data_IF_680079454951
#
_entry.id   IF_680079454951
#
_cell.length_a   1.000
_cell.length_b   1.000
_cell.length_c   1.000
_cell.angle_alpha   90.00
_cell.angle_beta   90.00
_cell.angle_gamma   90.00
#
_symmetry.space_group_name_H-M   'P 1'
#
loop_
_entity.id
_entity.type
_entity.pdbx_description
1 polymer ?
#
# COMPACT_ATOMS: atom_id res chain seq x y z
N UNK A 1 -26.30 -3.34 22.24
CA UNK A 1 -26.37 -1.77 21.54
C UNK A 1 -25.24 -0.87 22.38
N UNK A 2 -24.25 -0.19 21.91
CA UNK A 2 -23.53 0.52 22.89
C UNK A 2 -23.02 1.63 22.19
N UNK A 3 -22.77 2.97 23.04
CA UNK A 3 -22.63 4.03 22.36
C UNK A 3 -21.19 4.92 23.22
N UNK A 4 -20.30 5.46 22.76
CA UNK A 4 -19.39 6.18 23.58
C UNK A 4 -19.05 7.36 23.04
N UNK A 5 -19.33 8.33 23.65
CA UNK A 5 -18.82 9.84 23.01
C UNK A 5 -17.43 10.45 24.50
N UNK A 6 -16.92 10.84 24.08
CA UNK A 6 -15.76 11.72 24.75
C UNK A 6 -15.53 13.00 23.89
N UNK A 7 -15.48 14.32 24.70
CA UNK A 7 -15.11 15.58 24.62
C UNK A 7 -13.86 16.21 25.14
N UNK A 8 -12.90 16.27 24.39
CA UNK A 8 -11.67 17.13 25.34
C UNK A 8 -11.40 18.74 24.88
N UNK A 9 -10.46 19.24 25.96
CA UNK A 9 -10.84 20.67 26.02
C UNK A 9 -9.73 20.87 26.46
N UNK A 10 -8.66 21.91 25.96
CA UNK A 10 -7.64 22.16 26.47
C UNK A 10 -7.94 23.80 27.30
N UNK A 11 -7.75 23.44 29.08
CA UNK A 11 -8.29 24.82 29.45
C UNK A 11 -7.20 26.04 29.65
N UNK A 12 -5.77 24.82 29.57
CA UNK A 12 -4.77 26.05 29.42
C UNK A 12 -3.55 25.55 28.64
N UNK A 13 -2.31 26.15 28.45
CA UNK A 13 -0.96 25.64 28.18
C UNK A 13 -0.55 23.80 28.81
N UNK A 14 -1.10 23.99 30.47
CA UNK A 14 -0.32 22.91 30.91
C UNK A 14 -1.71 21.93 31.87
N UNK A 15 -3.21 22.37 31.10
CA UNK A 15 -4.23 21.88 31.69
C UNK A 15 -5.28 21.33 30.28
N UNK A 16 -5.38 20.34 30.48
CA UNK A 16 -6.43 19.29 29.30
C UNK A 16 -7.57 18.81 30.60
N UNK A 17 -8.59 19.09 30.31
CA UNK A 17 -9.89 18.22 30.37
C UNK A 17 -10.61 17.84 29.20
N UNK A 18 -10.62 16.54 29.79
CA UNK A 18 -11.84 14.86 29.17
C UNK A 18 -12.73 14.85 29.74
N UNK A 19 -14.05 15.01 29.21
CA UNK A 19 -15.26 14.34 29.79
C UNK A 19 -15.74 13.30 28.76
N UNK A 20 -15.99 12.07 29.29
CA UNK A 20 -16.51 11.01 28.13
C UNK A 20 -17.80 10.42 28.78
N UNK A 21 -18.59 9.74 28.28
CA UNK A 21 -19.47 8.99 28.58
C UNK A 21 -19.34 7.53 27.41
N UNK A 22 -19.68 6.42 28.34
CA UNK A 22 -20.30 5.73 27.73
C UNK A 22 -21.48 4.88 28.29
N UNK A 23 -22.46 4.34 26.91
CA UNK A 23 -23.78 3.89 27.53
C UNK A 23 -23.54 2.14 26.38
N UNK A 24 -23.88 1.52 27.61
CA UNK A 24 -24.09 -0.51 26.78
C UNK A 24 -25.30 -0.25 27.19
N UNK A 25 -26.27 -1.25 26.31
CA UNK A 25 -27.51 -1.96 26.84
C UNK A 25 -27.20 -3.40 26.04
N UNK A 26 -27.40 -4.78 27.22
CA UNK A 26 -27.51 -5.71 26.81
C UNK A 26 -28.30 -6.36 27.38
N UNK A 27 -29.22 -7.12 26.20
CA UNK A 27 -30.81 -7.51 26.56
C UNK A 27 -32.09 -6.46 27.16
N UNK A 28 -32.39 -6.70 28.29
CA UNK A 28 -33.01 -5.66 29.44
C UNK A 28 -31.93 -5.06 30.00
N UNK A 29 -31.15 -4.95 30.02
CA UNK A 29 -30.10 -4.09 31.54
C UNK A 29 -29.45 -2.81 30.45
N UNK A 30 -30.04 -1.96 30.38
CA UNK A 30 -28.92 -0.63 30.12
C UNK A 30 -27.64 -0.34 31.32
N UNK A 31 -26.74 -0.24 30.83
CA UNK A 31 -25.79 0.32 32.17
C UNK A 31 -24.66 1.87 31.24
N UNK A 32 -24.86 2.77 31.97
CA UNK A 32 -23.91 3.98 31.97
C UNK A 32 -22.91 4.52 32.33
N UNK A 33 -22.00 4.90 31.86
CA UNK A 33 -20.80 5.35 32.97
C UNK A 33 -20.77 6.71 32.45
N UNK A 34 -20.09 7.57 33.05
CA UNK A 34 -19.29 8.86 33.14
C UNK A 34 -17.89 9.12 33.57
N UNK A 35 -16.97 9.91 32.61
CA UNK A 35 -15.67 9.31 33.04
C UNK A 35 -15.48 11.23 33.05
N UNK A 36 -14.47 11.56 33.90
CA UNK A 36 -13.78 13.47 33.96
C UNK A 36 -12.84 13.33 34.20
N UNK A 37 -11.91 13.20 32.92
CA UNK A 37 -10.32 13.31 33.38
C UNK A 37 -9.75 15.26 33.37
N UNK A 38 -8.94 15.35 34.16
CA UNK A 38 -8.52 16.44 34.41
C UNK A 38 -6.91 15.97 34.54
N UNK A 39 -6.29 16.53 33.48
CA UNK A 39 -4.80 16.37 33.20
C UNK A 39 -3.52 17.51 33.46
N UNK A 40 -3.11 17.68 34.24
CA UNK A 40 -2.35 18.81 34.61
C UNK A 40 -1.00 18.03 34.77
N UNK A 41 -0.58 18.73 33.47
CA UNK A 41 1.11 19.22 33.09
C UNK A 41 1.95 20.04 34.47
N UNK A 42 2.74 19.59 35.66
CA UNK A 42 3.79 19.79 36.05
C UNK A 42 4.74 20.28 35.94
N UNK A 43 5.83 19.74 35.01
CA UNK A 43 6.74 19.79 34.17
C UNK A 43 6.33 19.34 32.91
N UNK A 44 7.70 19.74 31.90
CA UNK A 44 7.67 18.98 31.03
C UNK A 44 7.75 17.56 30.29
N UNK A 45 8.80 17.11 31.37
CA UNK A 45 8.58 16.04 32.06
C UNK A 45 7.79 15.19 32.81
N UNK A 46 6.62 15.60 33.31
CA UNK A 46 5.74 15.16 34.58
C UNK A 46 4.45 15.69 34.26
N UNK A 47 3.58 15.24 34.24
CA UNK A 47 2.05 15.40 34.32
C UNK A 47 0.98 14.69 35.66
N UNK A 48 0.35 15.02 36.47
CA UNK A 48 -0.79 14.71 37.12
C UNK A 48 -2.14 14.69 36.39
N UNK A 49 -3.02 12.98 36.65
CA UNK A 49 -3.83 13.25 35.89
C UNK A 49 -5.18 12.84 37.14
N UNK A 50 -5.84 13.34 37.34
CA UNK A 50 -7.11 12.90 38.19
C UNK A 50 -8.46 12.59 37.71
N UNK A 51 -8.77 11.13 37.45
CA UNK A 51 -9.69 10.89 37.18
C UNK A 51 -10.96 10.51 38.07
N UNK A 52 -12.40 10.79 37.68
CA UNK A 52 -13.52 10.74 37.98
C UNK A 52 -14.63 9.59 37.27
N UNK A 53 -14.81 8.62 37.63
CA UNK A 53 -15.94 7.74 36.73
C UNK A 53 -17.15 7.51 38.05
N UNK A 54 -18.23 7.82 37.40
CA UNK A 54 -19.28 8.00 37.89
C UNK A 54 -20.65 6.62 36.94
N UNK A 55 -21.48 6.10 37.72
CA UNK A 55 -22.47 5.11 36.73
C UNK A 55 -21.73 3.64 36.97
N UNK A 56 -21.64 2.64 35.87
CA UNK A 56 -21.01 1.55 35.55
C UNK A 56 -20.14 0.95 37.06
N UNK A 57 -18.97 2.13 36.45
CA UNK A 57 -17.71 1.98 37.44
C UNK A 57 -18.03 3.62 38.53
N UNK A 58 -17.83 3.22 39.78
CA UNK A 58 -17.93 4.58 40.81
C UNK A 58 -16.37 4.25 40.77
N UNK A 59 -15.57 5.65 40.76
CA UNK A 59 -13.90 5.23 41.31
C UNK A 59 -13.43 6.91 40.78
N UNK A 60 -12.48 7.22 41.79
CA UNK A 60 -11.73 8.22 41.89
C UNK A 60 -9.92 7.75 41.89
N UNK A 61 -9.62 7.97 40.58
CA UNK A 61 -8.04 7.92 40.54
C UNK A 61 -7.03 9.19 40.24
N UNK A 62 -6.10 8.91 41.30
CA UNK A 62 -5.08 9.90 41.04
C UNK A 62 -3.95 9.58 40.48
N UNK A 63 -3.10 9.42 39.06
CA UNK A 63 -2.08 9.24 38.03
C UNK A 63 -0.94 10.01 38.03
N UNK A 64 0.01 9.66 38.74
CA UNK A 64 1.08 10.61 38.52
C UNK A 64 1.91 10.28 37.55
N UNK A 65 2.17 10.65 36.51
CA UNK A 65 3.05 10.11 35.45
C UNK A 65 4.39 11.46 35.18
N UNK A 66 5.84 10.39 35.49
CA UNK A 66 6.88 11.54 35.18
C UNK A 66 8.10 10.07 33.89
N UNK A 67 8.56 11.27 32.86
CA UNK A 67 9.51 10.71 32.53
C UNK A 67 11.01 10.64 33.26
N UNK A 68 11.50 9.29 33.74
CA UNK A 68 12.52 8.97 34.35
C UNK A 68 13.72 9.36 33.45
N UNK A 69 14.03 8.78 32.24
CA UNK A 69 14.75 9.02 31.30
C UNK A 69 14.42 9.68 29.76
N UNK A 70 15.19 9.63 28.88
CA UNK A 70 14.95 9.65 27.27
C UNK A 70 13.98 8.53 26.87
N UNK A 71 14.29 7.25 27.64
CA UNK A 71 13.74 6.00 27.19
C UNK A 71 12.60 5.39 28.28
N UNK A 72 12.59 5.89 29.19
CA UNK A 72 11.77 5.55 30.63
C UNK A 72 10.70 6.25 30.92
N UNK A 73 9.73 5.58 30.93
CA UNK A 73 8.58 6.43 31.92
C UNK A 73 8.10 5.68 33.30
N UNK A 74 8.16 6.52 34.22
CA UNK A 74 7.18 5.57 35.69
C UNK A 74 6.04 6.63 35.61
N UNK A 75 4.75 5.20 36.11
CA UNK A 75 3.47 5.96 36.44
C UNK A 75 3.07 5.23 37.36
N UNK A 76 2.81 6.14 38.17
CA UNK A 76 2.12 5.82 40.05
C UNK A 76 0.43 6.01 39.63
N UNK A 77 -0.78 5.20 40.17
CA UNK A 77 -1.75 5.82 39.99
C UNK A 77 -2.49 5.26 41.23
N UNK A 78 -2.95 5.71 42.04
CA UNK A 78 -4.10 5.55 43.72
C UNK A 78 -5.59 5.55 43.13
N UNK A 79 -6.20 4.22 42.67
CA UNK A 79 -7.44 4.56 42.71
C UNK A 79 -8.68 3.70 43.73
N UNK A 80 -9.34 4.81 44.30
CA UNK A 80 -10.27 3.90 45.30
C UNK A 80 -11.60 3.96 44.17
N UNK A 81 -12.21 2.40 44.84
CA UNK A 81 -13.71 2.39 44.45
C UNK A 81 -14.17 2.91 45.68
N UNK A 82 -15.68 3.65 44.76
CA UNK A 82 -16.83 4.40 45.55
C UNK A 82 -18.03 3.74 46.11
N UNK A 83 -17.81 1.93 45.27
CA UNK A 83 -18.70 1.43 45.93
C UNK A 83 -18.51 0.74 46.63
N UNK A 84 -17.60 -0.39 46.95
CA UNK A 84 -16.72 -1.26 48.22
C UNK A 84 -15.69 -0.41 49.28
N UNK A 85 -15.35 0.71 48.43
CA UNK A 85 -14.44 1.48 49.45
C UNK A 85 -12.84 0.61 49.57
N UNK A 86 -12.75 0.02 48.55
CA UNK A 86 -11.22 -0.63 48.26
C UNK A 86 -10.29 0.54 47.22
N UNK A 87 -9.33 0.04 48.04
CA UNK A 87 -8.12 1.24 47.32
C UNK A 87 -7.32 0.28 46.52
N UNK A 88 -6.68 0.76 45.19
CA UNK A 88 -5.79 0.23 44.49
C UNK A 88 -4.67 0.74 44.00
N UNK A 89 -3.39 1.07 44.69
CA UNK A 89 -2.43 1.16 44.10
C UNK A 89 -1.79 0.25 42.87
N UNK A 90 -1.50 1.46 41.75
CA UNK A 90 -0.65 1.09 40.39
C UNK A 90 0.72 1.75 40.48
N UNK A 91 1.70 0.95 40.23
CA UNK A 91 2.94 1.42 39.61
C UNK A 91 3.27 0.75 38.37
N UNK A 92 3.40 1.23 36.97
CA UNK A 92 3.60 0.73 35.96
C UNK A 92 5.07 1.45 35.21
N UNK A 93 6.16 0.89 35.02
CA UNK A 93 7.48 0.90 34.13
C UNK A 93 7.07 0.85 33.35
N UNK A 94 7.76 1.46 32.14
CA UNK A 94 7.79 1.41 30.59
C UNK A 94 9.03 2.19 30.14
N UNK A 95 9.94 1.33 29.54
CA UNK A 95 11.07 1.63 28.98
C UNK A 95 11.01 1.16 27.29
N UNK A 96 11.91 2.35 26.68
CA UNK A 96 11.89 1.95 25.03
C UNK A 96 13.10 1.05 25.10
N UNK A 97 13.22 0.11 24.75
CA UNK A 97 14.56 -0.99 24.90
C UNK A 97 15.20 -0.87 23.84
N UNK A 98 14.36 -0.70 22.39
CA UNK A 98 15.04 -0.68 20.91
C UNK A 98 14.44 0.34 20.31
N UNK A 99 14.22 1.27 19.15
CA UNK A 99 13.63 1.70 18.60
C UNK A 99 11.97 1.28 18.16
N UNK A 100 12.28 0.03 17.84
CA UNK A 100 10.93 -0.58 17.71
C UNK A 100 10.48 -1.78 19.16
N UNK A 101 11.11 -1.52 19.99
CA UNK A 101 10.88 -2.50 21.26
C UNK A 101 10.76 -1.70 22.93
N UNK A 102 9.44 -2.30 22.83
CA UNK A 102 9.19 -1.43 24.35
C UNK A 102 8.85 -2.54 25.67
N UNK A 103 9.37 -2.19 26.64
CA UNK A 103 9.25 -3.65 27.73
C UNK A 103 8.37 -2.54 28.86
N UNK A 104 8.09 -3.19 29.55
CA UNK A 104 6.28 -2.46 30.65
C UNK A 104 6.84 -3.44 32.03
N UNK A 105 6.63 -3.15 33.08
CA UNK A 105 6.19 -4.08 34.14
C UNK A 105 5.39 -2.97 34.97
N UNK A 106 4.64 -3.90 35.30
CA UNK A 106 3.43 -3.07 36.24
C UNK A 106 3.01 -4.02 37.52
N UNK A 107 3.22 -3.01 38.43
CA UNK A 107 2.42 -3.70 39.68
C UNK A 107 1.22 -3.17 40.22
N UNK A 108 0.23 -4.03 40.60
CA UNK A 108 -0.71 -4.02 40.97
C UNK A 108 -0.53 -4.52 42.88
N UNK A 109 -1.39 -3.23 43.33
CA UNK A 109 -1.27 -3.62 44.89
C UNK A 109 -3.14 -2.90 45.11
N UNK A 110 -3.39 -4.33 45.71
CA UNK A 110 -4.67 -3.97 46.25
C UNK A 110 -5.38 -5.19 46.85
N UNK A 111 -6.92 -5.38 46.57
CA UNK A 111 -8.05 -6.66 46.78
C UNK A 111 -6.94 -7.64 45.65
N UNK A 112 -6.54 -7.68 44.89
CA UNK A 112 -5.59 -8.53 44.37
C UNK A 112 -4.48 -8.22 43.82
N UNK A 113 -3.73 -8.16 44.76
CA UNK A 113 -1.90 -8.05 44.34
C UNK A 113 -1.54 -8.69 42.85
N UNK A 114 -1.29 -7.82 41.89
CA UNK A 114 -0.39 -8.97 40.84
C UNK A 114 1.45 -7.73 40.18
N UNK A 115 1.97 -8.63 39.66
CA UNK A 115 3.05 -8.56 38.88
C UNK A 115 2.47 -8.80 37.27
N UNK A 116 2.97 -7.63 36.88
CA UNK A 116 2.72 -8.19 35.06
C UNK A 116 4.34 -7.61 34.69
N UNK A 117 4.79 -8.30 33.64
CA UNK A 117 5.87 -8.37 32.92
C UNK A 117 5.96 -8.37 31.62
N UNK A 118 5.47 -7.21 30.50
CA UNK A 118 4.89 -6.93 29.18
C UNK A 118 6.48 -6.93 28.33
N UNK A 119 6.36 -7.28 27.34
CA UNK A 119 7.38 -6.56 26.26
C UNK A 119 6.74 -6.67 24.89
N UNK A 120 6.83 -5.75 23.92
CA UNK A 120 6.11 -5.45 23.29
C UNK A 120 6.88 -5.16 21.40
N UNK A 121 7.08 -5.90 20.04
CA UNK A 121 8.01 -5.24 19.72
C UNK A 121 7.30 -4.68 18.16
N UNK A 122 6.84 -3.33 17.92
CA UNK A 122 5.85 -3.38 16.53
C UNK A 122 7.08 -2.70 15.69
N UNK A 123 7.35 -3.48 14.38
CA UNK A 123 7.88 -2.67 13.38
C UNK A 123 6.82 -2.65 12.18
N UNK A 124 7.39 -2.35 10.79
CA UNK A 124 6.73 -2.23 10.06
C UNK A 124 5.74 -3.31 9.22
N UNK A 125 6.35 -4.78 9.50
CA UNK A 125 6.00 -5.54 9.00
C UNK A 125 5.66 -6.37 9.83
N UNK A 126 5.97 -6.71 11.22
CA UNK A 126 5.70 -7.37 12.59
C UNK A 126 5.52 -6.39 13.41
N UNK A 127 4.43 -6.91 14.38
CA UNK A 127 4.27 -6.94 15.38
C UNK A 127 3.68 -8.25 16.65
N UNK A 128 4.72 -8.16 17.71
CA UNK A 128 4.84 -8.94 18.57
C UNK A 128 4.74 -8.66 19.87
N UNK A 129 4.00 -9.33 20.86
CA UNK A 129 3.91 -8.99 22.24
C UNK A 129 4.24 -10.09 22.92
N UNK A 130 4.38 -10.29 24.63
CA UNK A 130 4.12 -11.18 24.90
C UNK A 130 4.51 -10.35 26.46
N UNK A 131 3.19 -10.87 27.36
CA UNK A 131 2.77 -10.79 29.28
C UNK A 131 2.90 -11.58 30.03
N UNK A 132 3.47 -11.72 31.05
CA UNK A 132 3.99 -12.80 31.83
C UNK A 132 2.97 -12.10 33.47
N UNK A 133 1.92 -12.31 33.80
CA UNK A 133 1.36 -12.11 34.63
C UNK A 133 1.25 -13.19 36.11
N UNK A 134 1.62 -12.17 37.34
CA UNK A 134 1.80 -13.53 38.45
C UNK A 134 1.26 -12.82 39.71
N UNK A 135 -0.42 -13.57 39.85
CA UNK A 135 -0.93 -12.54 40.97
C UNK A 135 -1.07 -13.57 41.65
N UNK A 136 -1.94 -12.95 43.25
CA UNK A 136 -2.37 -14.53 44.24
C UNK A 136 -3.19 -14.85 44.18
N UNK A 137 -4.25 -14.79 43.41
CA UNK A 137 -5.43 -15.55 42.49
C UNK A 137 -4.96 -15.85 41.18
N UNK A 138 -4.15 -15.63 40.73
CA UNK A 138 -3.99 -16.03 39.16
C UNK A 138 -3.00 -15.60 38.41
N UNK A 139 -2.29 -16.81 37.70
CA UNK A 139 -1.20 -16.34 36.81
C UNK A 139 -1.50 -16.97 36.03
N UNK A 140 -0.77 -16.38 34.79
CA UNK A 140 -0.93 -16.45 33.34
C UNK A 140 0.49 -15.88 31.96
N UNK A 141 0.54 -16.60 31.14
CA UNK A 141 1.31 -15.70 30.30
C UNK A 141 0.32 -15.61 28.78
N UNK A 142 0.37 -14.96 28.13
CA UNK A 142 0.12 -14.24 27.29
C UNK A 142 0.97 -13.73 25.96
N UNK A 143 0.89 -14.25 24.49
CA UNK A 143 1.70 -14.15 23.65
C UNK A 143 0.70 -13.55 22.28
N UNK A 144 1.33 -12.69 21.60
CA UNK A 144 0.66 -12.19 20.26
C UNK A 144 1.66 -11.92 19.31
N UNK A 145 1.44 -12.37 17.86
CA UNK A 145 2.51 -12.48 17.00
C UNK A 145 1.27 -12.00 15.71
N UNK A 146 1.89 -10.74 15.47
CA UNK A 146 0.72 -10.54 14.17
C UNK A 146 2.10 -9.66 12.66
N UNK A 147 1.62 -10.70 11.72
CA UNK A 147 2.83 -10.45 10.42
C UNK A 147 2.03 -9.76 9.48
N UNK A 148 2.27 -8.67 9.04
CA UNK A 148 1.69 -8.17 7.47
C UNK A 148 2.53 -8.52 6.13
N UNK A 149 1.16 -9.52 5.43
CA UNK A 149 2.42 -10.06 4.00
C UNK A 149 2.12 -9.09 3.19
N UNK A 150 0.82 -8.31 3.11
CA UNK A 150 1.02 -6.62 2.26
C UNK A 150 0.49 -5.73 3.05
N UNK A 151 0.49 -4.40 2.06
CA UNK A 151 -0.01 -3.27 2.53
C UNK A 151 -1.80 -3.34 2.78
N UNK A 152 -2.55 -4.37 2.90
CA UNK A 152 -3.56 -4.49 2.48
C UNK A 152 -3.98 -6.07 3.39
N UNK A 153 -3.07 -6.94 3.99
CA UNK A 153 -3.54 -8.41 4.50
C UNK A 153 -2.33 -8.50 5.96
N UNK A 154 -2.59 -9.00 6.43
CA UNK A 154 -2.37 -9.40 7.84
C UNK A 154 -2.42 -10.52 8.41
N UNK A 155 -1.57 -11.36 9.06
CA UNK A 155 -1.90 -12.79 9.93
C UNK A 155 -1.87 -12.51 11.07
N UNK A 156 -2.47 -13.40 12.51
CA UNK A 156 -2.33 -12.68 13.35
C UNK A 156 -2.41 -14.06 14.26
N UNK A 157 -1.56 -14.49 15.43
CA UNK A 157 -1.39 -16.14 16.29
C UNK A 157 -1.08 -14.86 17.44
N UNK A 158 -2.51 -15.67 18.41
CA UNK A 158 -1.96 -15.25 19.90
C UNK A 158 -2.44 -16.54 20.27
N UNK A 159 -1.68 -16.56 21.93
CA UNK A 159 -2.03 -17.69 22.85
C UNK A 159 -1.94 -16.66 24.35
N UNK A 160 -2.54 -17.55 25.24
CA UNK A 160 -2.73 -17.17 26.51
C UNK A 160 -2.88 -18.68 27.20
N UNK A 161 -2.39 -18.50 28.45
CA UNK A 161 -2.11 -19.91 29.00
C UNK A 161 -1.63 -19.68 30.35
N UNK A 162 -2.42 -20.11 31.59
CA UNK A 162 -2.52 -19.58 32.99
C UNK A 162 -3.84 -20.36 33.78
N UNK A 163 -3.71 -20.65 35.05
CA UNK A 163 -4.25 -21.03 35.72
C UNK A 163 -5.39 -21.33 35.54
N UNK A 164 -6.49 -20.32 35.07
CA UNK A 164 -7.87 -20.66 34.66
C UNK A 164 -8.48 -20.86 33.28
N UNK A 165 -7.09 -19.95 32.15
CA UNK A 165 -7.55 -19.78 30.85
C UNK A 165 -6.35 -20.12 29.74
N UNK A 166 -6.53 -21.32 29.13
CA UNK A 166 -6.13 -21.88 27.92
C UNK A 166 -6.87 -21.59 26.66
N UNK A 167 -6.37 -20.45 25.69
CA UNK A 167 -6.85 -20.02 24.37
C UNK A 167 -5.65 -19.42 23.28
N UNK A 168 -6.24 -20.21 22.72
CA UNK A 168 -4.96 -20.18 20.80
C UNK A 168 -5.85 -19.53 20.16
N UNK A 169 -6.00 -18.19 19.94
CA UNK A 169 -6.24 -17.28 19.06
C UNK A 169 -5.49 -17.52 17.15
N UNK A 170 -5.90 -18.61 16.21
CA UNK A 170 -5.56 -18.16 14.65
C UNK A 170 -6.48 -17.44 13.76
N UNK A 171 -6.23 -16.32 13.45
CA UNK A 171 -6.65 -15.60 12.11
C UNK A 171 -5.78 -14.48 10.94
N UNK A 172 -6.73 -13.99 10.60
CA UNK A 172 -6.12 -12.85 9.44
C UNK A 172 -6.84 -11.49 9.51
N UNK A 173 -6.60 -10.91 8.59
CA UNK A 173 -7.22 -9.99 8.21
C UNK A 173 -7.21 -9.20 7.04
N UNK A 174 -7.99 -8.47 6.47
CA UNK A 174 -7.98 -7.62 5.13
C UNK A 174 -8.58 -6.81 5.00
N UNK A 175 -7.79 -5.56 4.77
CA UNK A 175 -8.20 -4.21 4.58
C UNK A 175 -8.93 -3.87 3.76
N UNK A 176 -10.33 -4.04 3.44
CA UNK A 176 -11.32 -3.64 1.94
C UNK A 176 -11.12 -2.28 1.88
N UNK A 177 -11.27 -1.53 2.21
CA UNK A 177 -11.33 0.31 2.06
C UNK A 177 -10.39 1.19 2.74
N UNK A 178 -10.08 2.29 2.55
CA UNK A 178 -8.81 3.05 3.46
C UNK A 178 -9.34 3.70 4.85
N UNK A 179 -10.68 3.02 5.49
CA UNK A 179 -11.10 3.39 6.73
C UNK A 179 -12.11 1.90 7.39
N UNK A 180 -11.85 0.14 6.60
CA UNK A 180 -12.54 -0.36 6.71
C UNK A 180 -11.40 -1.66 6.51
N UNK A 181 -11.46 -2.40 8.34
CA UNK A 181 -10.65 -3.65 7.89
C UNK A 181 -11.14 -5.03 8.20
N UNK A 182 -11.53 -5.79 8.27
CA UNK A 182 -12.27 -7.07 8.64
C UNK A 182 -11.28 -7.89 8.66
N UNK A 183 -11.54 -8.73 10.06
CA UNK A 183 -10.66 -9.76 10.35
C UNK A 183 -11.43 -10.73 10.47
N UNK A 184 -11.23 -11.94 10.76
CA UNK A 184 -11.22 -13.79 10.78
C UNK A 184 -10.38 -14.27 12.09
N UNK A 185 -11.18 -14.64 13.61
CA UNK A 185 -9.99 -15.18 14.12
C UNK A 185 -11.15 -16.18 14.68
N UNK A 186 -9.94 -17.67 14.79
CA UNK A 186 -10.69 -18.57 15.21
C UNK A 186 -9.15 -18.53 16.55
N UNK A 187 -10.63 -19.28 17.34
CA UNK A 187 -9.84 -19.01 19.19
C UNK A 187 -10.55 -20.09 19.51
N UNK A 188 -9.49 -20.98 20.01
CA UNK A 188 -10.04 -22.27 20.58
C UNK A 188 -9.54 -22.50 22.12
N UNK A 189 -10.51 -22.86 22.67
CA UNK A 189 -10.01 -22.80 24.70
C UNK A 189 -10.98 -23.28 25.05
N UNK A 190 -10.55 -23.29 26.30
CA UNK A 190 -11.00 -24.04 27.73
C UNK A 190 -12.61 -23.88 27.95
N UNK A 191 -12.81 -22.69 27.52
CA UNK A 191 -14.26 -22.00 27.51
C UNK A 191 -15.16 -22.45 25.74
N UNK A 192 -14.27 -23.53 25.35
CA UNK A 192 -14.93 -23.86 23.87
C UNK A 192 -14.27 -23.15 22.74
N UNK A 193 -15.13 -22.94 21.64
CA UNK A 193 -14.35 -22.84 20.28
C UNK A 193 -15.40 -21.62 19.44
N UNK A 194 -14.59 -20.71 19.31
CA UNK A 194 -15.10 -19.65 19.33
C UNK A 194 -15.22 -18.84 17.17
N UNK A 195 -15.38 -18.27 16.47
CA UNK A 195 -15.40 -17.62 15.46
C UNK A 195 -15.57 -16.25 15.86
N UNK A 196 -14.45 -14.75 15.81
CA UNK A 196 -14.50 -14.16 16.02
C UNK A 196 -14.47 -12.58 15.05
N UNK A 197 -15.64 -12.38 14.34
CA UNK A 197 -15.65 -11.53 13.33
C UNK A 197 -15.17 -10.32 13.97
N UNK A 198 -14.16 -9.99 13.27
CA UNK A 198 -13.84 -7.99 14.09
C UNK A 198 -14.10 -7.07 12.40
N UNK A 199 -14.93 -6.35 12.73
CA UNK A 199 -14.85 -5.03 11.33
C UNK A 199 -14.58 -3.82 12.19
N UNK A 200 -13.12 -3.50 11.82
CA UNK A 200 -12.72 -2.16 12.55
C UNK A 200 -12.75 -0.95 11.27
N UNK A 201 -13.98 0.09 11.45
CA UNK A 201 -14.12 1.50 10.63
C UNK A 201 -14.09 2.58 11.59
N UNK A 202 -13.50 3.59 11.20
CA UNK A 202 -13.23 4.49 11.49
C UNK A 202 -12.95 4.35 13.44
N UNK A 203 -12.80 4.26 13.87
CA UNK A 203 -12.26 4.27 15.24
C UNK A 203 -13.40 3.16 16.10
N UNK A 204 -14.61 2.77 15.50
CA UNK A 204 -15.17 1.98 15.55
C UNK A 204 -15.14 0.23 15.76
N UNK A 205 -15.11 -0.75 16.44
CA UNK A 205 -14.36 -1.80 16.64
C UNK A 205 -15.79 -2.48 16.96
N UNK A 206 -16.38 -3.39 16.20
CA UNK A 206 -17.55 -4.52 15.84
C UNK A 206 -16.82 -5.75 15.94
N UNK A 207 -17.32 -6.74 17.00
CA UNK A 207 -16.75 -7.97 17.22
C UNK A 207 -18.50 -9.04 17.07
N UNK A 208 -18.14 -9.28 16.87
CA UNK A 208 -19.37 -10.73 16.51
C UNK A 208 -18.52 -12.07 16.71
N UNK A 209 -18.75 -12.60 18.20
CA UNK A 209 -18.44 -13.54 18.39
C UNK A 209 -19.43 -14.68 18.15
N UNK A 210 -19.06 -15.89 17.38
CA UNK A 210 -19.68 -17.10 17.04
C UNK A 210 -19.38 -18.43 18.14
N UNK A 211 -20.13 -18.80 18.73
CA UNK A 211 -19.82 -20.09 19.49
C UNK A 211 -20.45 -21.27 18.81
N UNK A 212 -19.34 -21.88 18.45
CA UNK A 212 -19.23 -23.23 17.68
C UNK A 212 -19.65 -24.38 18.14
N UNK A 213 -18.89 -24.37 19.47
CA UNK A 213 -18.78 -25.49 21.05
C UNK A 213 -18.51 -25.10 22.12
N UNK A 214 -19.23 -25.37 22.81
CA UNK A 214 -19.07 -25.05 24.59
C UNK A 214 -18.17 -25.90 25.06
N UNK A 215 -17.79 -27.29 24.26
CA UNK A 215 -16.65 -28.19 25.03
C UNK A 215 -15.14 -28.28 23.90
N UNK A 216 -14.09 -28.87 24.37
CA UNK A 216 -13.26 -28.52 23.27
C UNK A 216 -13.36 -30.09 22.86
N UNK A 217 -14.04 -30.37 21.37
CA UNK A 217 -13.91 -31.69 20.88
C UNK A 217 -12.99 -31.18 19.27
N UNK A 218 -11.63 -32.42 19.33
CA UNK A 218 -10.85 -31.98 18.54
C UNK A 218 -11.08 -32.40 16.81
N UNK A 219 -12.42 -33.21 16.71
CA UNK A 219 -12.88 -33.22 15.28
C UNK A 219 -13.78 -32.27 15.05
N UNK A 220 -14.78 -31.58 15.66
CA UNK A 220 -15.12 -30.45 15.41
C UNK A 220 -14.09 -29.12 15.47
N UNK A 221 -12.88 -28.93 15.98
CA UNK A 221 -11.95 -28.39 16.38
C UNK A 221 -11.27 -28.20 14.81
N UNK A 222 -10.47 -29.15 14.65
CA UNK A 222 -10.40 -29.06 12.96
C UNK A 222 -11.25 -28.89 12.10
N UNK A 223 -12.57 -29.60 11.83
CA UNK A 223 -13.85 -29.22 10.67
C UNK A 223 -13.76 -27.86 10.85
N UNK A 224 -14.17 -27.12 12.01
CA UNK A 224 -14.40 -25.72 12.05
C UNK A 224 -13.07 -24.78 11.28
N UNK A 225 -11.73 -25.04 11.41
CA UNK A 225 -10.62 -24.74 10.93
C UNK A 225 -10.90 -24.66 8.87
N UNK A 226 -11.25 -26.11 9.02
CA UNK A 226 -11.10 -26.66 7.62
C UNK A 226 -11.93 -25.80 6.93
N UNK A 227 -13.16 -26.18 6.96
CA UNK A 227 -14.41 -25.73 6.22
C UNK A 227 -14.45 -23.80 5.90
N UNK A 228 -14.11 -23.06 6.62
CA UNK A 228 -13.91 -21.42 6.08
C UNK A 228 -12.86 -21.14 5.24
N UNK A 229 -11.64 -21.76 5.63
CA UNK A 229 -10.82 -21.52 4.84
C UNK A 229 -10.51 -22.28 3.58
N UNK A 230 -11.05 -23.44 3.33
CA UNK A 230 -11.35 -24.52 2.15
C UNK A 230 -12.22 -23.41 1.35
N UNK A 231 -13.38 -23.14 1.75
CA UNK A 231 -14.14 -22.09 1.37
C UNK A 231 -13.56 -20.85 0.94
N UNK A 232 -12.98 -20.17 1.42
CA UNK A 232 -12.13 -19.08 0.92
C UNK A 232 -11.46 -19.49 -0.27
N UNK A 233 -10.23 -20.38 -0.31
CA UNK A 233 -9.28 -20.63 -0.97
C UNK A 233 -10.22 -20.67 -2.64
N UNK A 234 -11.56 -21.35 -2.38
CA UNK A 234 -12.33 -22.12 -3.68
C UNK A 234 -12.87 -20.67 -4.18
N UNK A 235 -13.51 -20.01 -3.39
CA UNK A 235 -14.41 -18.53 -4.15
C UNK A 235 -12.92 -17.50 -4.36
N UNK A 236 -11.79 -18.07 -3.78
CA UNK A 236 -10.85 -16.65 -4.22
C UNK A 236 -10.23 -17.47 -5.50
N UNK A 237 -10.27 -18.76 -5.74
CA UNK A 237 -9.57 -19.22 -7.05
C UNK A 237 -10.52 -19.36 -8.53
N UNK A 238 -11.57 -19.26 -8.15
CA UNK A 238 -12.75 -19.87 -9.03
C UNK A 238 -14.22 -18.83 -9.12
N UNK A 239 -13.54 -17.56 -8.50
CA UNK A 239 -14.93 -16.79 -8.80
C UNK A 239 -13.87 -15.37 -8.60
N UNK A 240 -13.46 -15.13 -7.33
CA UNK A 240 -12.26 -13.81 -7.48
C UNK A 240 -11.46 -13.76 -8.43
N UNK A 241 -10.53 -14.46 -8.63
CA UNK A 241 -9.38 -14.38 -10.17
C UNK A 241 -9.49 -14.10 -11.16
N UNK A 242 -10.39 -14.94 -11.76
CA UNK A 242 -11.66 -14.74 -13.26
C UNK A 242 -11.77 -13.72 -13.50
N UNK A 243 -12.71 -12.99 -12.61
CA UNK A 243 -13.35 -12.21 -12.45
C UNK A 243 -12.32 -10.75 -12.77
N UNK A 244 -11.86 -10.11 -11.73
CA UNK A 244 -10.13 -9.56 -12.08
C UNK A 244 -9.78 -9.85 -13.07
N UNK A 245 -9.11 -10.85 -13.39
CA UNK A 245 -8.07 -11.09 -14.82
C UNK A 245 -9.31 -10.83 -16.00
N UNK A 246 -10.86 -10.72 -15.80
CA UNK A 246 -11.70 -10.13 -16.66
C UNK A 246 -11.92 -8.85 -17.17
N UNK A 247 -11.40 -7.86 -16.02
CA UNK A 247 -11.65 -6.84 -15.91
C UNK A 247 -10.37 -6.32 -16.49
N UNK A 248 -9.12 -6.91 -15.93
CA UNK A 248 -7.82 -5.94 -16.23
C UNK A 248 -7.67 -6.19 -18.26
N UNK A 249 -8.11 -7.46 -18.55
CA UNK A 249 -8.40 -7.52 -19.98
C UNK A 249 -9.27 -6.26 -20.66
N UNK A 250 -10.28 -6.62 -20.26
CA UNK A 250 -11.75 -5.12 -20.58
C UNK A 250 -10.59 -3.51 -20.48
N UNK A 251 -10.11 -3.27 -19.54
CA UNK A 251 -9.77 -2.44 -19.55
C UNK A 251 -8.29 -1.67 -20.31
N UNK A 252 -7.61 -3.14 -20.54
CA UNK A 252 -6.75 -3.61 -21.59
C UNK A 252 -7.20 -2.93 -23.21
N UNK A 253 -8.28 -4.05 -23.56
CA UNK A 253 -9.00 -3.33 -24.58
C UNK A 253 -9.65 -2.08 -24.95
N UNK A 254 -10.13 -1.74 -24.02
CA UNK A 254 -10.46 -0.06 -23.72
C UNK A 254 -9.45 0.50 -24.41
N UNK A 255 -8.37 0.34 -23.61
CA UNK A 255 -7.00 1.13 -23.70
C UNK A 255 -6.26 1.58 -25.31
N UNK A 256 -6.82 0.14 -25.94
CA UNK A 256 -6.25 -0.26 -27.38
C UNK A 256 -7.48 0.60 -28.29
N UNK A 257 -8.28 0.40 -28.16
CA UNK A 257 -9.29 0.84 -29.37
C UNK A 257 -9.27 2.50 -29.19
N UNK A 258 -9.51 2.59 -27.75
CA UNK A 258 -9.13 4.49 -27.62
C UNK A 258 -8.03 4.99 -28.12
N UNK A 259 -7.16 4.36 -28.04
CA UNK A 259 -5.33 4.64 -28.62
C UNK A 259 -5.60 4.37 -30.27
N UNK A 260 -5.83 3.37 -30.90
CA UNK A 260 -5.98 3.18 -31.99
C UNK A 260 -6.77 4.12 -32.92
N UNK A 261 -7.72 5.28 -32.53
CA UNK A 261 -8.56 6.24 -33.16
C UNK A 261 -7.58 7.14 -33.22
N UNK A 262 -7.12 7.24 -32.21
CA UNK A 262 -5.88 8.54 -32.21
C UNK A 262 -4.80 8.76 -32.96
N UNK A 263 -4.39 7.45 -33.08
CA UNK A 263 -3.21 6.92 -34.09
C UNK A 263 -3.70 6.72 -35.69
N UNK A 264 -4.72 6.55 -35.89
CA UNK A 264 -5.09 6.61 -37.28
C UNK A 264 -5.28 7.75 -37.44
N UNK A 265 -5.64 8.89 -36.87
CA UNK A 265 -5.70 10.28 -37.23
C UNK A 265 -4.96 10.89 -36.83
N UNK A 266 -3.65 10.47 -36.53
CA UNK A 266 -1.62 11.29 -36.47
C UNK A 266 -1.33 10.94 -37.69
N UNK A 267 -1.95 9.68 -37.79
CA UNK A 267 -1.06 8.92 -38.98
C UNK A 267 -1.70 9.88 -40.12
N UNK A 268 -2.82 9.97 -40.69
CA UNK A 268 -3.14 10.34 -41.78
C UNK A 268 -3.26 12.47 -41.76
N UNK A 269 -2.82 12.97 -40.52
CA UNK A 269 -2.58 14.20 -40.44
C UNK A 269 -0.85 14.34 -40.63
N UNK A 270 0.43 13.06 -40.13
CA UNK A 270 1.66 12.92 -41.01
C UNK A 270 1.16 12.66 -42.26
N UNK A 271 0.72 11.95 -42.72
CA UNK A 271 0.63 11.35 -44.11
C UNK A 271 -0.03 13.14 -45.09
N UNK A 272 -0.61 13.92 -44.60
CA UNK A 272 -1.28 15.24 -45.17
C UNK A 272 -0.03 16.08 -44.81
N UNK A 273 0.87 16.10 -44.07
CA UNK A 273 2.42 16.96 -44.21
C UNK A 273 3.68 16.64 -44.63
N UNK A 274 3.42 14.79 -44.93
CA UNK A 274 4.53 14.56 -45.69
C UNK A 274 3.92 14.85 -47.30
N UNK A 275 2.86 15.17 -47.60
CA UNK A 275 1.97 15.83 -49.15
C UNK A 275 3.15 17.22 -49.18
N UNK A 276 2.99 17.88 -48.22
CA UNK A 276 3.24 19.13 -48.35
C UNK A 276 4.26 19.34 -48.52
N UNK A 277 5.46 18.48 -48.40
CA UNK A 277 6.83 18.91 -47.81
C UNK A 277 7.77 17.51 -48.96
N UNK A 278 6.67 16.86 -50.10
CA UNK A 278 6.97 15.96 -51.14
C UNK A 278 7.93 17.04 -51.98
N UNK A 279 7.45 17.92 -52.25
CA UNK A 279 8.45 19.09 -53.72
C UNK A 279 9.50 19.52 -53.53
N UNK A 280 9.83 19.93 -51.75
CA UNK A 280 10.67 20.75 -51.57
C UNK A 280 11.94 20.09 -50.98
N UNK A 281 11.72 18.09 -50.20
CA UNK A 281 12.24 17.05 -50.06
C UNK A 281 12.76 16.97 -51.36
N UNK A 282 12.26 16.34 -52.38
CA UNK A 282 12.51 16.15 -53.96
C UNK A 282 13.51 16.84 -54.50
N UNK A 283 13.38 18.17 -54.02
CA UNK A 283 14.64 19.47 -54.79
C UNK A 283 15.07 19.09 -53.82
N UNK A 284 15.57 19.21 -52.50
CA UNK A 284 16.39 19.02 -51.78
C UNK A 284 17.84 18.49 -52.23
N UNK A 285 16.91 16.81 -51.94
CA UNK A 285 17.27 15.65 -52.53
C UNK A 285 17.64 15.08 -53.48
N UNK A 286 17.32 16.07 -54.72
CA UNK A 286 17.99 16.05 -56.43
C UNK A 286 19.18 16.78 -56.19
N UNK A 287 19.35 18.13 -55.64
CA UNK A 287 20.34 18.94 -55.48
C UNK A 287 21.55 18.13 -54.34
N UNK A 288 21.02 17.50 -53.45
CA UNK A 288 22.13 16.61 -52.76
C UNK A 288 23.31 15.70 -53.97
N UNK A 289 21.80 15.12 -54.32
CA UNK A 289 22.08 14.29 -55.53
C UNK A 289 23.40 14.21 -56.03
N UNK A 290 23.24 15.78 -56.32
CA UNK A 290 24.46 15.98 -57.98
C UNK A 290 25.74 16.25 -56.61
N UNK A 291 25.40 17.40 -55.92
CA UNK A 291 26.45 17.70 -55.05
C UNK A 291 27.38 16.47 -54.93
N UNK A 292 26.72 15.40 -54.63
CA UNK A 292 27.11 13.78 -53.63
C UNK A 292 27.23 14.06 -52.29
N UNK A 293 26.39 14.83 -51.92
CA UNK A 293 25.98 15.16 -50.50
C UNK A 293 24.66 14.06 -49.91
N UNK A 294 24.40 14.55 -48.71
CA UNK A 294 23.68 13.40 -47.86
C UNK A 294 22.50 13.29 -48.21
N UNK A 295 21.89 12.03 -48.51
CA UNK A 295 20.38 11.52 -49.71
C UNK A 295 20.60 10.21 -48.24
N UNK A 296 18.98 10.33 -47.98
CA UNK A 296 18.26 9.50 -47.06
C UNK A 296 17.85 8.85 -47.68
N UNK A 297 18.37 7.01 -47.93
CA UNK A 297 17.40 6.00 -48.79
C UNK A 297 16.35 5.62 -48.63
N UNK A 298 16.04 5.15 -46.83
CA UNK A 298 15.13 4.61 -46.00
C UNK A 298 14.99 5.38 -44.88
N UNK A 299 13.78 5.69 -44.36
CA UNK A 299 14.10 5.65 -42.95
C UNK A 299 12.51 5.39 -42.33
N UNK A 300 12.81 4.46 -41.17
CA UNK A 300 11.29 3.72 -40.82
C UNK A 300 11.18 3.86 -39.11
N UNK A 301 10.07 4.71 -38.59
CA UNK A 301 9.68 5.04 -37.09
C UNK A 301 9.40 3.99 -36.43
N UNK A 302 8.72 3.41 -35.58
CA UNK A 302 8.24 2.57 -35.05
C UNK A 302 8.16 1.71 -33.94
N UNK A 303 7.88 0.75 -33.37
CA UNK A 303 7.66 -0.45 -32.39
C UNK A 303 9.67 -0.55 -32.42
N UNK A 304 10.65 -0.55 -31.48
CA UNK A 304 11.99 -1.20 -31.50
C UNK A 304 11.67 -2.72 -31.62
N UNK A 305 10.71 -3.32 -31.28
CA UNK A 305 10.72 -4.73 -30.89
C UNK A 305 10.62 -5.10 -32.80
N UNK A 306 10.04 -4.68 -33.54
CA UNK A 306 9.17 -4.96 -34.86
C UNK A 306 10.77 -4.88 -35.79
N UNK A 307 10.95 -3.54 -35.94
CA UNK A 307 12.25 -3.04 -36.72
C UNK A 307 13.37 -3.89 -36.34
N UNK A 308 13.64 -4.39 -34.83
CA UNK A 308 14.37 -5.58 -35.12
C UNK A 308 14.22 -7.28 -35.58
N UNK A 309 13.44 -7.50 -35.81
CA UNK A 309 12.45 -8.67 -36.24
C UNK A 309 12.24 -8.28 -38.16
N UNK A 310 11.82 -7.16 -38.54
CA UNK A 310 11.86 -6.91 -40.12
C UNK A 310 13.20 -7.53 -40.49
N UNK A 311 14.47 -7.67 -39.78
CA UNK A 311 15.56 -8.05 -40.18
C UNK A 311 15.84 -9.38 -40.65
N UNK A 312 14.59 -10.19 -40.65
CA UNK A 312 14.97 -11.52 -40.87
C UNK A 312 13.50 -12.08 -41.67
N UNK A 313 12.55 -11.61 -42.04
CA UNK A 313 11.42 -12.36 -43.06
C UNK A 313 10.49 -10.98 -43.38
N UNK A 314 10.03 -11.09 -44.63
CA UNK A 314 8.89 -10.38 -45.18
C UNK A 314 7.37 -11.17 -44.66
N UNK A 315 6.90 -9.61 -44.51
CA UNK A 315 5.70 -8.77 -44.38
C UNK A 315 4.35 -10.10 -44.07
N UNK A 316 4.52 -9.46 -42.53
CA UNK A 316 3.00 -10.13 -42.63
C UNK A 316 2.53 -8.37 -41.56
N UNK A 317 1.39 -8.32 -42.84
CA UNK A 317 0.21 -7.25 -42.72
C UNK A 317 0.08 -6.46 -41.51
N UNK A 318 -0.57 -6.94 -40.40
CA UNK A 318 -0.56 -6.58 -39.32
C UNK A 318 0.44 -5.47 -38.44
N UNK A 319 1.83 -6.20 -38.74
CA UNK A 319 3.00 -5.64 -38.70
C UNK A 319 3.58 -4.24 -38.94
N UNK A 320 2.90 -3.69 -40.08
CA UNK A 320 3.52 -2.90 -41.04
C UNK A 320 2.34 -1.98 -40.29
N UNK A 321 1.33 -1.92 -39.55
CA UNK A 321 0.54 -0.56 -39.11
C UNK A 321 1.37 -0.23 -37.86
N UNK A 322 2.13 -0.78 -37.36
CA UNK A 322 2.90 -0.50 -36.30
C UNK A 322 4.34 0.55 -36.49
N UNK A 323 4.69 0.78 -38.20
CA UNK A 323 5.73 1.49 -38.63
C UNK A 323 5.54 2.33 -39.58
N UNK A 324 6.14 3.66 -39.29
CA UNK A 324 5.86 4.67 -40.52
C UNK A 324 7.00 4.95 -41.13
N UNK A 325 6.91 4.79 -42.41
CA UNK A 325 7.96 5.95 -43.24
C UNK A 325 8.23 7.00 -43.34
N UNK A 326 9.32 7.49 -42.97
CA UNK A 326 9.45 8.83 -42.51
C UNK A 326 10.71 9.38 -43.55
N UNK A 327 10.98 8.62 -44.74
CA UNK A 327 11.98 9.31 -45.53
C UNK A 327 11.90 10.34 -45.90
N UNK A 328 10.92 10.75 -46.74
CA UNK A 328 10.48 12.15 -47.11
C UNK A 328 10.77 13.22 -46.15
N UNK A 329 10.53 13.21 -44.70
CA UNK A 329 10.58 14.05 -43.32
C UNK A 329 12.03 14.75 -43.58
N UNK A 330 12.71 13.26 -43.27
CA UNK A 330 14.29 13.23 -43.39
C UNK A 330 15.08 13.81 -44.31
N UNK A 331 14.94 13.22 -45.42
CA UNK A 331 15.16 14.30 -46.44
C UNK A 331 15.13 16.08 -46.66
N UNK A 332 13.57 16.35 -46.22
CA UNK A 332 13.11 17.45 -46.18
C UNK A 332 14.07 18.16 -45.23
N UNK A 333 14.78 17.79 -43.52
CA UNK A 333 15.19 18.11 -42.50
C UNK A 333 16.86 17.95 -43.04
N UNK A 334 17.41 17.67 -43.97
CA UNK A 334 18.62 17.76 -44.34
C UNK A 334 18.85 19.61 -44.74
N UNK A 335 20.14 19.98 -44.02
CA UNK A 335 20.33 21.31 -44.84
C UNK A 335 21.49 21.51 -45.87
N UNK A 336 21.30 22.49 -46.75
CA UNK A 336 21.86 22.91 -47.44
C UNK A 336 23.51 22.22 -47.35
N UNK A 337 24.41 22.29 -46.51
CA UNK A 337 25.05 21.85 -45.92
C UNK A 337 25.98 20.52 -45.96
N UNK A 338 24.39 19.72 -46.49
CA UNK A 338 24.36 17.90 -46.47
C UNK A 338 24.45 17.54 -45.05
N UNK A 339 24.31 18.25 -44.11
CA UNK A 339 23.92 17.71 -42.14
C UNK A 339 22.75 17.83 -42.24
N UNK A 340 22.62 16.49 -41.83
CA UNK A 340 21.57 16.59 -40.62
C UNK A 340 21.39 16.34 -39.13
N UNK A 341 20.63 16.71 -38.50
CA UNK A 341 21.54 17.14 -36.81
C UNK A 341 19.63 16.62 -36.25
N UNK A 342 19.34 15.98 -35.49
CA UNK A 342 18.06 16.04 -34.40
C UNK A 342 18.72 15.84 -33.15
N UNK A 343 18.20 16.88 -32.22
CA UNK A 343 18.14 17.30 -31.26
C UNK A 343 18.10 15.88 -30.03
N UNK A 344 18.72 15.83 -29.19
CA UNK A 344 18.54 15.00 -27.81
C UNK A 344 17.09 15.45 -27.32
N UNK A 345 16.57 14.89 -26.42
CA UNK A 345 15.20 15.50 -25.69
C UNK A 345 14.31 15.34 -26.55
N UNK A 346 14.03 15.88 -27.62
CA UNK A 346 13.30 15.61 -28.60
C UNK A 346 12.51 14.19 -29.18
N UNK A 347 10.94 13.99 -28.97
CA UNK A 347 10.56 13.17 -29.51
C UNK A 347 10.63 13.15 -31.04
N UNK A 348 10.73 12.51 -31.83
CA UNK A 348 10.89 12.13 -33.06
C UNK A 348 9.42 12.05 -33.42
N UNK A 349 8.16 11.53 -32.84
CA UNK A 349 6.68 11.65 -33.09
C UNK A 349 6.70 13.48 -33.37
N UNK A 350 7.64 13.98 -32.60
CA UNK A 350 6.75 15.97 -32.45
C UNK A 350 7.68 16.08 -33.83
N UNK A 351 8.10 15.77 -34.90
CA UNK A 351 8.64 16.07 -36.37
C UNK A 351 7.72 16.01 -37.40
N UNK A 352 7.39 17.36 -37.69
CA UNK A 352 6.52 17.45 -39.33
C UNK A 352 6.71 15.82 -40.05
N UNK A 353 5.55 15.71 -40.42
CA UNK A 353 5.72 14.48 -41.60
C UNK A 353 5.88 12.96 -40.10
N UNK A 354 6.23 13.30 -38.92
CA UNK A 354 5.95 12.11 -37.56
C UNK A 354 5.09 12.04 -37.56
N UNK A 355 4.23 10.76 -36.67
CA UNK A 355 3.17 10.76 -35.87
C UNK A 355 3.85 9.68 -35.14
N UNK A 356 3.18 9.50 -33.61
CA UNK A 356 3.90 7.80 -32.86
C UNK A 356 2.32 6.79 -33.57
N UNK A 357 3.08 5.63 -33.70
CA UNK A 357 2.16 4.40 -34.40
C UNK A 357 2.24 3.45 -33.03
N UNK A 358 2.61 3.99 -32.22
CA UNK A 358 2.65 2.82 -31.24
C UNK A 358 2.90 3.51 -29.10
N UNK A 359 1.61 4.48 -29.25
CA UNK A 359 1.72 4.89 -27.96
C UNK A 359 2.30 4.04 -27.01
N UNK A 360 2.75 4.39 -25.57
CA UNK A 360 3.36 3.58 -24.58
C UNK A 360 4.39 2.36 -25.08
N UNK A 361 4.60 2.14 -25.99
CA UNK A 361 5.65 1.21 -26.60
C UNK A 361 6.83 1.74 -26.96
N UNK A 362 8.37 0.98 -26.49
CA UNK A 362 9.33 1.89 -27.10
C UNK A 362 9.37 1.98 -28.48
N UNK A 363 9.84 2.88 -29.14
CA UNK A 363 10.07 3.19 -30.53
C UNK A 363 11.57 3.86 -30.72
N UNK A 364 12.13 3.41 -32.25
CA UNK A 364 13.20 3.96 -32.32
C UNK A 364 12.98 4.20 -34.47
N UNK A 365 14.25 5.04 -34.18
CA UNK A 365 13.99 5.65 -35.67
C UNK A 365 15.30 5.00 -36.36
N UNK A 366 14.79 3.83 -37.52
CA UNK A 366 16.30 3.50 -38.56
C UNK A 366 16.68 4.25 -39.25
N UNK A 367 17.42 4.39 -40.08
CA UNK A 367 17.95 5.11 -40.89
C UNK A 367 19.01 4.42 -41.83
N UNK A 368 18.73 4.12 -43.03
CA UNK A 368 19.39 4.07 -44.10
C UNK A 368 19.78 5.47 -45.17
N UNK A 369 21.26 5.83 -45.28
CA UNK A 369 21.54 6.98 -46.31
C UNK A 369 22.89 6.60 -46.76
N UNK A 370 22.98 7.35 -47.65
CA UNK A 370 24.11 7.72 -49.25
C UNK A 370 24.63 8.77 -48.56
N UNK A 371 26.00 8.88 -48.29
CA UNK A 371 26.86 10.08 -48.56
C UNK A 371 27.94 9.78 -49.66
N UNK A 372 28.53 10.57 -50.77
CA UNK A 372 29.05 10.39 -52.00
C UNK A 372 29.00 9.07 -51.96
N UNK A 373 29.73 8.31 -52.44
CA UNK A 373 29.56 6.96 -52.80
C UNK A 373 29.10 5.77 -51.79
N UNK A 374 29.01 6.12 -50.52
CA UNK A 374 29.33 5.09 -49.64
C UNK A 374 27.86 5.11 -48.96
N UNK A 375 27.56 3.78 -48.50
CA UNK A 375 26.41 3.37 -47.90
C UNK A 375 26.45 3.24 -46.31
N UNK A 376 25.26 3.96 -45.44
CA UNK A 376 25.21 4.15 -44.02
C UNK A 376 23.87 3.60 -43.38
N UNK A 377 24.26 2.73 -42.05
CA UNK A 377 22.76 2.73 -41.16
C UNK A 377 22.91 3.04 -39.87
N UNK A 378 21.98 3.38 -39.65
CA UNK A 378 21.89 3.71 -37.84
C UNK A 378 20.83 3.59 -37.32
N UNK A 379 20.65 2.86 -36.11
CA UNK A 379 19.38 2.72 -35.27
C UNK A 379 19.36 3.56 -34.44
N UNK A 380 18.46 4.76 -33.74
CA UNK A 380 18.34 5.29 -32.85
C UNK A 380 17.14 5.47 -32.28
N UNK A 381 17.30 5.91 -30.51
CA UNK A 381 16.17 5.67 -29.85
C UNK A 381 14.98 7.16 -30.21
N UNK A 382 14.05 6.93 -29.50
CA UNK A 382 13.19 7.65 -29.53
C UNK A 382 13.95 10.03 -29.39
N UNK A 383 14.32 9.56 -27.87
CA UNK A 383 15.28 10.95 -27.33
C UNK A 383 16.27 11.06 -28.29
N UNK A 384 17.17 9.82 -28.57
CA UNK A 384 18.45 10.21 -28.75
C UNK A 384 18.66 10.92 -29.84
N UNK A 385 19.85 11.71 -29.98
CA UNK A 385 20.22 12.60 -30.92
C UNK A 385 20.91 12.20 -31.92
N UNK A 386 20.86 12.26 -33.00
CA UNK A 386 21.20 11.67 -34.91
C UNK A 386 21.59 13.02 -35.29
N UNK A 387 22.93 12.68 -35.56
CA UNK A 387 23.83 13.67 -36.30
C UNK A 387 24.32 12.55 -37.75
N UNK A 388 23.98 13.20 -38.80
CA UNK A 388 24.22 12.72 -40.20
C UNK A 388 25.14 13.96 -40.97
N UNK A 389 26.04 13.45 -41.83
CA UNK A 389 26.40 12.04 -41.82
C UNK A 389 27.57 11.98 -40.58
N UNK A 390 27.99 10.12 -40.22
CA UNK A 390 28.85 9.90 -39.55
C UNK A 390 29.72 8.77 -39.70
N UNK A 391 30.94 8.50 -39.98
CA UNK A 391 31.67 7.58 -40.37
C UNK A 391 31.58 6.32 -39.52
N UNK A 392 31.35 6.16 -38.40
CA UNK A 392 30.88 5.03 -37.18
C UNK A 392 29.54 3.97 -37.96
N UNK A 393 28.71 4.88 -39.24
CA UNK A 393 27.91 4.20 -39.42
C UNK A 393 27.62 3.68 -40.80
N UNK A 394 29.14 3.58 -41.43
CA UNK A 394 29.03 3.21 -42.76
C UNK A 394 29.35 1.77 -42.67
N UNK A 395 28.44 1.03 -43.79
CA UNK A 395 28.11 -0.54 -44.13
C UNK A 395 30.00 -0.71 -44.50
#
# INVERSE_FOLDING_TARGET
MGMSSQLQSQLSKRNVLAIGGNMAVNGNVGGGGATAVLKHQVSPFSSIEFIGAVGLQALIEVRSSRQLSAHSTATMGLAMSLRDGSINLTNAWTRQLSETSNGNIQLLLGAEPSIAVGWQKKDAKVSASGEVKFGTSSFGASGQYTRRFSSKSHGRIAGKVGSHALEIEIGGGRKISEFSTVRMLYSVGIQGIFWKFELHRDGQKLIVPILLSAHFDPIFATGAFAIPTSLYFLLKNYVAKPYYLKQEQKEAQENTERTAAQVKEARAAAERAQRLLENVANRKRKKQLEAGGLVITKALYGNSKVLNRDRMREANNEVASQVLDVTLPLNFLVNDSGELKLHEGVKKSGIMGFCDPCPGEPKSLHVEYTYGSNSYEVDVDDYEALRLPNESHRI
#
